data_IF_696189595978
#
_entry.id   IF_696189595978
#
_cell.length_a   1.000
_cell.length_b   1.000
_cell.length_c   1.000
_cell.angle_alpha   90.00
_cell.angle_beta   90.00
_cell.angle_gamma   90.00
#
_symmetry.space_group_name_H-M   'P 1'
#
loop_
_entity.id
_entity.type
_entity.pdbx_description
1 polymer ?
#
# COMPACT_ATOMS: atom_id res chain seq x y z
N UNK A 1 -4.13 9.29 -0.40
CA UNK A 1 -3.21 8.49 -0.98
C UNK A 1 -3.35 7.29 0.17
N UNK A 2 -2.68 7.48 1.63
CA UNK A 2 -2.69 6.16 2.17
C UNK A 2 -3.82 5.35 2.56
N UNK A 3 -4.85 6.07 2.30
CA UNK A 3 -6.16 5.20 2.66
C UNK A 3 -5.92 4.38 1.19
N UNK A 4 -5.71 4.36 0.26
CA UNK A 4 -5.91 3.89 -0.95
C UNK A 4 -4.66 2.37 -1.39
N UNK A 5 -3.62 3.46 -0.90
CA UNK A 5 -2.23 2.04 -0.61
C UNK A 5 -2.89 1.34 0.25
N UNK A 6 -3.01 1.68 1.41
CA UNK A 6 -3.93 0.61 2.92
C UNK A 6 -4.75 -0.36 2.36
N UNK A 7 -5.83 0.03 1.50
CA UNK A 7 -6.73 -0.63 0.67
C UNK A 7 -6.00 -1.65 -0.08
N UNK A 8 -5.15 -1.18 -1.22
CA UNK A 8 -4.25 -2.03 -2.04
C UNK A 8 -4.09 -3.42 -1.32
N UNK A 9 -2.87 -3.01 -0.28
CA UNK A 9 -2.40 -4.29 0.73
C UNK A 9 -3.03 -4.85 1.75
N UNK A 10 -4.73 -4.42 2.33
CA UNK A 10 -5.21 -5.54 2.62
C UNK A 10 -5.72 -6.35 2.17
N UNK A 11 -5.56 -6.48 0.77
CA UNK A 11 -5.87 -7.21 -0.33
C UNK A 11 -5.07 -8.10 -1.00
N UNK A 12 -4.02 -7.74 -0.18
CA UNK A 12 -2.27 -8.72 -0.86
C UNK A 12 -1.80 -8.21 -2.19
N UNK A 13 -2.34 -6.37 -2.50
CA UNK A 13 -1.79 -6.34 -3.80
C UNK A 13 -0.96 -5.03 -3.32
N UNK A 14 0.11 -4.81 -3.98
CA UNK A 14 0.70 -3.97 -4.15
C UNK A 14 0.62 -2.93 -6.03
N UNK A 15 0.57 -1.70 -5.56
CA UNK A 15 0.60 -0.97 -6.65
C UNK A 15 1.67 -0.66 -7.63
N UNK A 16 2.98 -1.14 -7.33
CA UNK A 16 4.22 -1.23 -8.26
C UNK A 16 4.66 0.21 -9.04
N UNK A 17 3.40 1.25 -8.96
CA UNK A 17 3.73 2.33 -9.82
C UNK A 17 3.36 4.02 -9.29
N UNK A 18 3.47 4.19 -8.00
CA UNK A 18 3.20 5.45 -7.46
C UNK A 18 3.98 6.66 -7.83
N UNK A 19 3.10 7.45 -8.67
CA UNK A 19 4.19 8.69 -9.39
C UNK A 19 2.90 9.88 -9.32
N UNK A 20 3.16 10.81 -9.55
CA UNK A 20 2.61 12.12 -9.37
C UNK A 20 1.45 11.99 -10.85
N UNK A 21 2.23 11.69 -11.66
CA UNK A 21 1.11 10.94 -12.95
C UNK A 21 -0.32 9.58 -13.08
N UNK A 22 0.11 9.31 -11.82
CA UNK A 22 -1.08 8.00 -11.36
C UNK A 22 -1.96 8.89 -10.21
N UNK A 23 -1.61 9.79 -10.18
CA UNK A 23 -2.49 10.54 -8.61
C UNK A 23 -3.58 11.81 -9.69
N UNK A 24 -4.79 11.56 -9.59
CA UNK A 24 -5.46 13.04 -9.87
C UNK A 24 -6.15 13.06 -8.44
N UNK A 25 -6.10 14.68 -8.65
CA UNK A 25 -7.24 15.48 -8.17
C UNK A 25 -8.41 15.48 -8.65
N UNK A 26 -9.68 15.72 -7.48
CA UNK A 26 -11.13 15.80 -7.91
C UNK A 26 -11.70 16.23 -6.76
N UNK A 27 -11.63 17.43 -6.59
CA UNK A 27 -11.60 18.38 -5.39
C UNK A 27 -11.02 18.27 -4.34
N UNK A 28 -12.10 17.61 -3.03
CA UNK A 28 -11.31 17.52 -2.19
C UNK A 28 -10.46 15.93 -1.72
N UNK A 29 -10.52 14.96 -3.28
CA UNK A 29 -10.58 13.66 -3.28
C UNK A 29 -9.32 13.68 -3.97
N UNK A 30 -8.04 12.59 -3.38
CA UNK A 30 -7.40 11.82 -4.77
C UNK A 30 -7.76 10.97 -4.77
N UNK A 31 -7.55 10.32 -6.09
CA UNK A 31 -7.63 9.03 -7.23
C UNK A 31 -6.14 8.75 -7.26
N UNK A 32 -5.96 7.09 -6.77
CA UNK A 32 -4.83 6.22 -7.83
C UNK A 32 -5.49 5.80 -8.20
N UNK A 33 -4.52 6.33 -9.66
CA UNK A 33 -5.05 5.18 -11.01
C UNK A 33 -3.79 4.40 -11.66
N UNK A 34 -4.12 3.61 -12.89
CA UNK A 34 -3.31 2.95 -13.68
C UNK A 34 -3.23 1.17 -12.55
N UNK A 35 -3.65 0.50 -12.19
CA UNK A 35 -3.13 -0.83 -11.73
C UNK A 35 -3.16 -1.81 -12.57
N UNK A 36 -2.43 -1.66 -13.73
CA UNK A 36 -2.00 -2.20 -15.10
C UNK A 36 -1.10 -2.88 -14.40
N UNK A 37 0.15 -2.53 -13.89
CA UNK A 37 1.29 -2.71 -13.29
C UNK A 37 1.00 -3.37 -11.73
N UNK A 38 -0.09 -3.48 -11.50
CA UNK A 38 -0.29 -3.97 -9.76
C UNK A 38 0.08 -5.41 -9.44
N UNK A 39 0.45 -5.76 -8.61
CA UNK A 39 1.27 -7.12 -8.41
C UNK A 39 0.30 -7.81 -6.83
N UNK A 40 -0.09 -9.39 -6.81
CA UNK A 40 -0.15 -10.12 -5.91
C UNK A 40 1.06 -10.04 -4.99
N UNK A 41 1.02 -9.88 -4.13
CA UNK A 41 2.17 -10.12 -3.13
C UNK A 41 1.97 -11.53 -2.99
N UNK A 42 2.91 -12.49 -3.58
CA UNK A 42 3.35 -13.88 -3.28
C UNK A 42 4.28 -14.07 -1.98
N UNK A 43 3.52 -14.90 -1.42
CA UNK A 43 3.42 -15.06 0.16
C UNK A 43 2.82 -14.33 1.09
N UNK A 44 1.94 -15.49 1.63
CA UNK A 44 1.79 -14.38 2.80
C UNK A 44 2.04 -14.29 3.55
N UNK A 45 1.41 -12.66 3.78
CA UNK A 45 2.35 -11.85 4.83
C UNK A 45 1.66 -12.30 6.56
N UNK A 46 2.69 -13.10 7.26
CA UNK A 46 2.43 -13.18 8.45
C UNK A 46 2.37 -11.59 8.82
N UNK A 47 1.08 -10.92 9.39
CA UNK A 47 1.15 -9.71 10.10
C UNK A 47 2.35 -9.42 10.68
N UNK A 48 2.73 -7.77 9.87
CA UNK A 48 4.10 -7.42 10.66
C UNK A 48 4.23 -7.23 11.96
N UNK A 49 4.94 -8.77 12.88
CA UNK A 49 4.81 -8.64 14.08
C UNK A 49 6.02 -7.22 14.46
N UNK A 50 5.52 -6.26 15.01
CA UNK A 50 6.82 -5.79 14.99
C UNK A 50 7.72 -5.92 16.01
N UNK A 51 8.91 -5.47 15.54
CA UNK A 51 10.54 -6.18 16.48
C UNK A 51 10.16 -5.38 18.15
N UNK A 52 9.27 -6.57 18.56
CA UNK A 52 9.83 -6.51 20.38
C UNK A 52 11.63 -5.79 20.36
N UNK A 53 11.58 -4.76 20.45
CA UNK A 53 13.32 -4.52 20.83
C UNK A 53 13.45 -5.31 22.04
N UNK A 54 14.42 -5.93 22.30
CA UNK A 54 14.75 -6.82 24.07
C UNK A 54 14.48 -5.41 25.21
N UNK A 55 13.49 -6.13 26.01
CA UNK A 55 13.25 -5.26 27.31
C UNK A 55 14.55 -5.14 27.77
N UNK A 56 14.91 -3.72 28.18
CA UNK A 56 15.90 -3.51 28.93
C UNK A 56 16.14 -4.61 30.72
N UNK A 57 17.12 -5.02 31.01
CA UNK A 57 17.64 -5.48 31.77
C UNK A 57 18.03 -4.80 32.84
#
# INVERSE_FOLDING_TARGET
MASALRYLHAHDWVHCDVTSGNVIAAGSLAKLLDLSLARRRLGGSAPHRGRAGPLPS
#
